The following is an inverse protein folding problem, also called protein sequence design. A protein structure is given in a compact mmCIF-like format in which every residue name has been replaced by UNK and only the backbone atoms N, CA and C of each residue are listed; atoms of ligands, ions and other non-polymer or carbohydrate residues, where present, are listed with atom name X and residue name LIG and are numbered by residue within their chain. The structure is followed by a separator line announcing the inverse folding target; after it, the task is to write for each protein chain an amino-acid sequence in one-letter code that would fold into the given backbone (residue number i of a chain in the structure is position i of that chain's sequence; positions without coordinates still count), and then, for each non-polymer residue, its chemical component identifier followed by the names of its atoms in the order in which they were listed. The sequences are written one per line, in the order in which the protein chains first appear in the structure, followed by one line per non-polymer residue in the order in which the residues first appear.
data_IF_403869192110
#
_entry.id   IF_403869192110
#
_cell.length_a   1.000
_cell.length_b   1.000
_cell.length_c   1.000
_cell.angle_alpha   90.00
_cell.angle_beta   90.00
_cell.angle_gamma   90.00
#
_symmetry.space_group_name_H-M   'P 1'
#
loop_
_entity.id
_entity.type
_entity.pdbx_description
1 polymer ?
#
# COMPACT_ATOMS: atom_id res chain seq x y z
N UNK A 1 -11.75 15.54 11.59
CA UNK A 1 -11.64 16.03 10.65
C UNK A 1 -10.12 16.38 9.88
N UNK A 2 -9.75 17.62 10.80
CA UNK A 2 -8.02 18.14 10.67
C UNK A 2 -6.86 16.51 9.67
N UNK A 3 -6.92 15.68 10.71
CA UNK A 3 -6.38 14.75 10.46
C UNK A 3 -6.34 14.25 8.91
N UNK A 4 -7.56 14.05 8.76
CA UNK A 4 -8.02 12.67 7.44
C UNK A 4 -7.89 13.83 6.01
N UNK A 5 -8.25 15.36 6.31
CA UNK A 5 -7.98 16.15 5.28
C UNK A 5 -6.47 16.72 5.30
N UNK A 6 -5.73 16.39 5.88
CA UNK A 6 -4.01 16.52 6.19
C UNK A 6 -3.44 14.98 5.26
N UNK A 7 -3.99 14.09 6.06
CA UNK A 7 -3.66 12.88 5.19
C UNK A 7 -4.52 12.88 3.56
N UNK A 8 -5.31 13.26 2.86
CA UNK A 8 -5.68 13.13 1.89
C UNK A 8 -4.60 14.11 0.54
N UNK A 9 -4.64 15.72 1.60
CA UNK A 9 -3.65 16.65 0.92
C UNK A 9 -2.58 15.91 1.01
N UNK A 10 -1.63 15.18 1.91
CA UNK A 10 -0.76 14.82 1.62
C UNK A 10 -0.33 13.64 0.01
N UNK A 11 -1.42 12.66 0.53
CA UNK A 11 -1.39 11.39 -0.13
C UNK A 11 -1.81 12.33 -2.21
N UNK A 12 -2.88 13.23 -2.27
CA UNK A 12 -2.65 13.98 -3.28
C UNK A 12 -1.63 14.43 -3.99
N UNK A 13 -0.37 15.66 -2.86
CA UNK A 13 0.44 15.86 -2.93
C UNK A 13 1.69 14.90 -3.72
N UNK A 14 1.82 13.30 -3.13
CA UNK A 14 2.55 12.66 -3.69
C UNK A 14 2.62 12.11 -4.74
N UNK A 15 1.32 11.88 -4.87
CA UNK A 15 0.32 11.33 -6.07
C UNK A 15 1.41 12.05 -7.76
N UNK A 16 0.89 13.09 -7.08
CA UNK A 16 0.71 14.67 -8.36
C UNK A 16 2.49 14.58 -8.59
N UNK A 17 2.98 14.61 -7.58
CA UNK A 17 4.99 14.71 -7.87
C UNK A 17 4.85 13.42 -8.71
N UNK A 18 4.78 11.69 -8.32
CA UNK A 18 5.55 10.94 -8.56
C UNK A 18 4.65 10.99 -10.25
N UNK A 19 3.15 11.46 -10.21
CA UNK A 19 3.35 11.57 -11.88
C UNK A 19 3.92 12.68 -12.86
N UNK A 20 4.28 13.65 -11.80
CA UNK A 20 4.97 14.90 -12.81
C UNK A 20 6.60 14.07 -13.28
N UNK A 21 7.10 13.18 -12.29
CA UNK A 21 8.41 12.41 -11.98
C UNK A 21 8.51 11.40 -13.07
N UNK A 22 7.50 11.06 -13.74
CA UNK A 22 7.28 9.90 -14.50
C UNK A 22 7.68 8.15 -13.82
N UNK A 23 7.30 8.62 -11.89
CA UNK A 23 7.79 7.72 -11.25
C UNK A 23 6.40 7.40 -10.45
N UNK A 24 5.58 7.24 -11.18
CA UNK A 24 4.46 6.54 -10.50
C UNK A 24 3.88 5.15 -10.51
N UNK A 25 4.57 4.31 -11.27
CA UNK A 25 4.75 2.91 -10.81
C UNK A 25 5.55 2.69 -9.95
N UNK A 26 6.67 2.89 -9.84
CA UNK A 26 7.70 2.77 -8.37
C UNK A 26 7.08 3.49 -7.05
N UNK A 27 6.30 4.23 -7.14
CA UNK A 27 5.55 5.08 -5.69
C UNK A 27 4.14 4.11 -5.63
N UNK A 28 3.95 3.82 -6.33
CA UNK A 28 2.80 2.63 -6.46
C UNK A 28 3.13 2.15 -5.85
N UNK A 29 4.28 0.69 -6.02
CA UNK A 29 4.57 -0.21 -5.86
C UNK A 29 5.55 0.15 -4.51
N UNK A 30 5.66 0.32 -4.30
CA UNK A 30 6.54 1.12 -2.60
C UNK A 30 5.36 1.19 -1.67
N UNK A 31 3.96 1.80 -2.19
CA UNK A 31 2.64 1.85 -1.24
C UNK A 31 2.11 0.37 -0.84
N UNK A 32 2.18 -0.18 -2.27
CA UNK A 32 2.24 -1.74 -2.53
C UNK A 32 2.90 -2.80 -0.99
N UNK A 33 4.59 -2.44 -1.14
CA UNK A 33 5.61 -3.02 -0.22
C UNK A 33 4.95 -2.93 1.07
N UNK A 34 4.73 -0.89 1.39
CA UNK A 34 4.18 -0.92 2.77
C UNK A 34 3.45 -1.70 3.11
N UNK A 35 1.78 -1.80 2.37
CA UNK A 35 0.59 -2.51 3.05
C UNK A 35 1.14 -3.67 3.04
N UNK A 36 1.63 -4.78 2.31
CA UNK A 36 2.74 -5.85 2.59
C UNK A 36 3.00 -6.11 3.96
N UNK A 37 3.85 -5.32 4.38
CA UNK A 37 4.56 -5.06 5.80
C UNK A 37 3.86 -4.27 6.37
N UNK A 38 2.62 -3.50 6.43
CA UNK A 38 1.57 -3.43 7.32
C UNK A 38 0.92 -4.88 7.83
N UNK A 39 0.28 -5.18 6.98
CA UNK A 39 -0.92 -6.62 6.90
C UNK A 39 0.31 -7.84 7.24
N UNK A 40 1.27 -8.33 7.57
CA UNK A 40 1.93 -9.14 8.23
C UNK A 40 2.47 -8.92 9.71
N UNK A 41 2.67 -6.99 10.09
CA UNK A 41 3.31 -7.00 11.44
C UNK A 41 1.83 -6.12 12.12
N UNK A 42 0.85 -6.07 11.33
CA UNK A 42 -0.51 -6.08 12.11
C UNK A 42 -1.03 -7.31 13.24
N UNK A 43 -1.22 -6.89 14.32
CA UNK A 43 -2.18 -8.04 15.09
C UNK A 43 -3.71 -8.00 14.99
N UNK A 44 -4.00 -9.33 14.46
CA UNK A 44 -5.36 -9.17 14.32
C UNK A 44 -6.41 -8.20 16.13
N UNK A 45 -6.93 -7.33 15.81
CA UNK A 45 -8.02 -7.22 17.07
C UNK A 45 -8.82 -8.32 17.45
N UNK A 46 -9.27 -8.36 18.44
CA UNK A 46 -10.05 -9.17 19.43
C UNK A 46 -11.16 -9.55 18.85
N UNK A 47 -11.56 -8.74 17.76
CA UNK A 47 -12.83 -8.68 17.36
C UNK A 47 -12.62 -9.67 15.57
N UNK A 48 -11.23 -9.75 15.03
CA UNK A 48 -11.27 -10.21 14.34
C UNK A 48 -12.09 -11.29 13.61
N UNK A 49 -12.52 -11.17 12.14
CA UNK A 49 -13.22 -12.27 11.55
C UNK A 49 -12.21 -13.21 10.85
N UNK A 50 -11.32 -12.67 10.27
CA UNK A 50 -9.97 -13.15 9.30
C UNK A 50 -9.63 -14.56 10.20
N UNK A 51 -9.57 -15.61 9.29
CA UNK A 51 -8.30 -16.49 9.48
C UNK A 51 -6.76 -15.99 9.85
N UNK A 52 -6.28 -16.53 10.19
CA UNK A 52 -4.70 -16.37 10.69
C UNK A 52 -3.53 -16.35 9.11
N UNK A 53 -4.13 -17.19 8.37
CA UNK A 53 -3.55 -17.28 7.12
C UNK A 53 -3.89 -15.96 6.17
N UNK A 54 -4.85 -15.56 6.35
CA UNK A 54 -5.52 -14.26 5.18
C UNK A 54 -4.32 -13.30 5.63
N UNK A 55 -3.85 -12.74 6.50
CA UNK A 55 -2.98 -11.54 6.40
C UNK A 55 -1.49 -11.99 5.29
N UNK A 56 -0.97 -13.08 5.45
CA UNK A 56 0.08 -13.38 4.83
C UNK A 56 -0.85 -13.59 2.70
N UNK A 57 -1.83 -13.98 2.60
CA UNK A 57 -2.36 -13.93 1.28
C UNK A 57 -2.50 -12.65 1.27
N UNK A 58 -2.65 -11.72 1.65
CA UNK A 58 -2.91 -10.05 1.31
C UNK A 58 -1.02 -9.44 0.74
N UNK A 59 -0.64 -9.90 2.16
CA UNK A 59 1.01 -9.43 1.42
C UNK A 59 1.37 -9.98 0.56
N UNK A 60 1.00 -11.35 -0.17
CA UNK A 60 1.43 -12.10 -1.02
C UNK A 60 1.09 -11.43 -2.35
N UNK A 61 -0.24 -10.32 -2.17
CA UNK A 61 -1.02 -9.84 -3.25
C UNK A 61 -0.18 -8.70 -3.33
N UNK A 62 0.02 -8.18 -2.43
CA UNK A 62 0.43 -6.82 -2.47
C UNK A 62 1.86 -6.95 -3.14
N UNK A 63 2.91 -7.70 -2.66
CA UNK A 63 3.98 -8.28 -3.06
C UNK A 63 4.01 -8.01 -5.08
N UNK A 64 2.98 -8.87 -5.41
CA UNK A 64 2.69 -9.16 -6.38
C UNK A 64 2.32 -8.09 -7.55
N UNK A 65 1.02 -7.37 -7.11
CA UNK A 65 1.25 -5.78 -7.77
C UNK A 65 2.18 -5.13 -7.82
N UNK A 66 3.23 -4.85 -6.80
CA UNK A 66 4.17 -4.00 -6.70
C UNK A 66 5.45 -4.60 -7.43
N UNK A 67 5.38 -6.08 -7.88
CA UNK A 67 6.26 -6.68 -9.02
C UNK A 67 5.50 -6.28 -9.96
N UNK A 68 4.46 -6.61 -10.37
CA UNK A 68 3.89 -6.56 -11.42
C UNK A 68 4.25 -4.40 -12.24
N UNK A 69 3.92 -3.63 -11.17
CA UNK A 69 4.14 -2.00 -11.32
C UNK A 69 6.05 -1.61 -11.31
N UNK A 70 6.49 -2.72 -11.14
CA UNK A 70 7.81 -2.49 -11.30
C UNK A 70 8.88 -2.98 -12.49
N UNK A 71 8.04 -4.04 -13.12
CA UNK A 71 8.06 -4.81 -14.30
C UNK A 71 7.24 -4.19 -15.90
N UNK A 72 6.35 -3.71 -15.65
CA UNK A 72 5.81 -3.35 -16.42
C UNK A 72 6.51 -1.85 -17.30
N UNK A 73 7.05 -1.94 -18.46
CA UNK A 73 7.71 -1.01 -19.07
C UNK A 73 6.85 0.16 -19.91
#
# INVERSE_FOLDING_TARGET
MLREVGSVAATGLVAALALRSGRAGQVAASGWLAHAVFDLTHEPGSGSLFPAWYPAVCAGFDVGVAWDLLTER
#
